data_IF_874749378535
#
_entry.id   IF_874749378535
#
_cell.length_a   1.000
_cell.length_b   1.000
_cell.length_c   1.000
_cell.angle_alpha   90.00
_cell.angle_beta   90.00
_cell.angle_gamma   90.00
#
_symmetry.space_group_name_H-M   'P 1'
#
loop_
_entity.id
_entity.type
_entity.pdbx_description
1 polymer ?
#
# COMPACT_ATOMS: atom_id res chain seq x y z
N UNK A 1 -25.83 6.92 5.30
CA UNK A 1 -24.45 7.06 4.22
C UNK A 1 -23.67 7.41 5.50
N UNK A 2 -23.45 7.18 6.65
CA UNK A 2 -23.03 7.32 7.73
C UNK A 2 -22.29 5.70 8.26
N UNK A 3 -20.92 5.39 8.67
CA UNK A 3 -20.71 4.13 8.55
C UNK A 3 -19.93 3.33 8.10
N UNK A 4 -19.20 3.75 7.02
CA UNK A 4 -17.99 3.00 6.39
C UNK A 4 -16.56 3.90 6.01
N UNK A 5 -16.13 4.29 7.23
CA UNK A 5 -14.99 4.68 7.70
C UNK A 5 -14.86 4.58 9.06
N UNK A 6 -14.94 3.34 9.73
CA UNK A 6 -14.77 3.20 11.08
C UNK A 6 -12.90 3.26 10.59
N UNK A 7 -12.07 4.48 10.96
CA UNK A 7 -10.72 4.13 10.94
C UNK A 7 -10.28 3.32 11.95
N UNK A 8 -10.13 1.98 11.52
CA UNK A 8 -10.00 0.74 12.16
C UNK A 8 -9.01 1.37 13.62
N UNK A 9 -9.29 0.78 15.02
CA UNK A 9 -9.41 1.16 16.00
C UNK A 9 -7.64 0.42 15.77
N UNK A 10 -6.84 1.92 16.46
CA UNK A 10 -5.60 1.85 16.29
C UNK A 10 -4.82 0.20 16.72
N UNK A 11 -4.63 -0.36 15.63
CA UNK A 11 -3.98 -2.03 16.33
C UNK A 11 -2.84 -1.38 17.07
N UNK A 12 -2.26 -1.90 17.64
CA UNK A 12 -0.94 -1.58 18.67
C UNK A 12 0.40 -1.66 17.32
N UNK A 13 0.23 -0.62 17.05
CA UNK A 13 1.45 -0.40 16.12
C UNK A 13 2.85 -0.89 16.43
N UNK A 14 3.02 -1.12 17.50
CA UNK A 14 4.28 -1.18 18.63
C UNK A 14 5.17 -2.69 17.18
N UNK A 15 6.46 -2.23 17.12
CA UNK A 15 7.11 -3.04 16.15
C UNK A 15 6.63 -3.08 14.90
N UNK A 16 5.75 -2.31 14.27
CA UNK A 16 5.51 -2.02 12.85
C UNK A 16 6.11 -1.06 12.60
N UNK A 17 6.89 -1.67 11.20
CA UNK A 17 7.26 -0.31 10.19
C UNK A 17 6.56 -0.13 9.09
N UNK A 18 5.84 1.73 8.89
CA UNK A 18 5.09 1.80 8.13
C UNK A 18 6.14 2.10 6.70
N UNK A 19 5.77 1.27 5.56
CA UNK A 19 6.11 1.77 3.79
C UNK A 19 5.08 2.52 3.71
N UNK A 20 5.78 4.05 2.71
CA UNK A 20 4.87 4.48 2.32
C UNK A 20 5.86 5.33 0.91
N UNK A 21 5.48 6.08 0.22
CA UNK A 21 6.45 6.68 -1.16
C UNK A 21 7.30 8.30 -0.12
N UNK A 22 7.62 8.65 -0.53
CA UNK A 22 9.14 10.19 -0.46
C UNK A 22 8.02 11.28 -0.84
N UNK A 23 6.70 11.09 -0.59
CA UNK A 23 5.55 12.20 -1.03
C UNK A 23 6.18 13.41 0.11
N UNK A 24 5.91 14.76 -0.69
CA UNK A 24 6.38 16.05 0.55
C UNK A 24 5.71 15.77 1.18
N UNK A 25 3.83 15.68 1.10
CA UNK A 25 3.05 15.39 2.31
C UNK A 25 3.42 14.56 3.20
N UNK A 26 3.82 13.44 3.15
CA UNK A 26 4.09 12.55 3.85
C UNK A 26 5.74 12.94 5.23
N UNK A 27 6.41 13.71 4.67
CA UNK A 27 7.16 14.43 5.36
C UNK A 27 7.12 15.58 6.07
N UNK A 28 5.77 16.37 5.77
CA UNK A 28 5.41 17.60 6.44
C UNK A 28 5.74 17.64 7.45
N UNK A 29 6.04 18.78 7.97
CA UNK A 29 6.22 18.91 9.44
C UNK A 29 5.01 19.21 10.49
N UNK A 30 4.07 18.85 10.20
CA UNK A 30 3.11 19.05 10.30
C UNK A 30 2.30 17.70 10.56
N UNK A 31 3.17 16.61 10.22
CA UNK A 31 2.44 15.02 10.27
C UNK A 31 3.60 14.35 11.39
N UNK A 32 4.53 14.67 11.46
CA UNK A 32 5.85 14.63 12.52
C UNK A 32 5.10 14.47 13.54
N UNK A 33 4.54 15.49 14.31
CA UNK A 33 4.21 14.98 16.16
C UNK A 33 3.32 14.04 16.06
N UNK A 34 2.23 13.72 14.77
CA UNK A 34 1.43 12.31 14.95
C UNK A 34 2.02 11.20 14.81
N UNK A 35 3.12 11.13 14.21
CA UNK A 35 4.20 9.51 14.20
C UNK A 35 4.83 9.52 15.34
N UNK A 36 5.37 10.66 15.76
CA UNK A 36 6.05 10.16 17.14
C UNK A 36 5.01 9.94 18.46
N UNK A 37 4.24 10.39 18.09
CA UNK A 37 3.13 10.19 19.23
C UNK A 37 2.30 8.72 19.36
N UNK A 38 2.50 7.78 18.31
CA UNK A 38 1.95 6.80 17.54
C UNK A 38 3.02 5.77 17.49
N UNK A 39 4.38 5.97 18.20
CA UNK A 39 5.64 5.68 17.58
C UNK A 39 5.57 5.04 16.40
N UNK A 40 5.41 5.24 15.14
CA UNK A 40 5.15 5.15 14.05
C UNK A 40 6.82 4.99 13.37
N UNK A 41 7.70 3.91 12.99
CA UNK A 41 8.56 3.83 12.50
C UNK A 41 8.63 3.49 11.32
N UNK A 42 9.42 4.43 10.49
CA UNK A 42 9.16 4.34 8.56
C UNK A 42 10.25 3.70 8.26
N UNK A 43 9.82 2.91 6.96
CA UNK A 43 10.85 2.30 6.32
C UNK A 43 11.64 3.33 5.56
N UNK A 44 12.83 3.30 5.68
CA UNK A 44 13.89 4.23 4.52
C UNK A 44 13.70 3.76 2.93
N UNK A 45 12.57 4.32 2.11
CA UNK A 45 12.19 4.32 0.49
C UNK A 45 13.79 4.70 0.20
N UNK A 46 14.46 3.87 -0.97
CA UNK A 46 14.70 4.87 -2.25
C UNK A 46 14.04 5.49 -3.17
N UNK A 47 14.16 6.70 -3.67
CA UNK A 47 13.12 7.51 -4.48
C UNK A 47 12.76 6.49 -5.90
N UNK A 48 12.09 6.75 -6.48
CA UNK A 48 11.39 6.21 -7.80
C UNK A 48 11.67 4.73 -7.95
N UNK A 49 11.14 4.11 -6.73
CA UNK A 49 11.20 2.49 -7.04
C UNK A 49 10.21 2.14 -6.52
N UNK A 50 8.82 2.01 -7.77
CA UNK A 50 7.78 1.25 -7.45
C UNK A 50 7.68 -0.03 -7.77
N UNK A 51 8.42 -0.41 -8.23
CA UNK A 51 8.83 -1.62 -7.90
C UNK A 51 8.76 -2.49 -6.89
N UNK A 52 9.25 -2.12 -5.79
CA UNK A 52 9.62 -2.66 -4.57
C UNK A 52 8.26 -2.44 -3.72
N UNK A 53 7.46 -1.88 -4.23
CA UNK A 53 6.24 -1.27 -2.99
C UNK A 53 5.33 -2.40 -3.41
N UNK A 54 4.91 -3.57 -2.22
CA UNK A 54 4.19 -4.78 -2.09
C UNK A 54 2.67 -4.46 -2.92
N UNK A 55 1.93 -3.05 -2.43
CA UNK A 55 0.89 -2.45 -2.78
C UNK A 55 0.52 -2.57 -3.74
N UNK A 56 1.33 -2.00 -4.82
CA UNK A 56 1.28 -1.79 -6.95
C UNK A 56 0.79 -3.29 -7.12
N UNK A 57 1.07 -4.40 -7.04
CA UNK A 57 0.68 -5.64 -7.39
C UNK A 57 -0.91 -5.59 -7.17
N UNK A 58 -1.37 -5.76 -5.80
CA UNK A 58 -2.83 -5.68 -5.52
C UNK A 58 -3.93 -4.95 -5.91
N UNK A 59 -3.28 -3.26 -6.46
CA UNK A 59 -4.03 -2.63 -7.29
C UNK A 59 -3.74 -2.62 -8.56
N UNK A 60 -3.04 -3.21 -9.27
CA UNK A 60 -2.69 -3.57 -10.23
C UNK A 60 -4.04 -4.27 -10.85
N UNK A 61 -3.99 -5.47 -9.80
CA UNK A 61 -4.92 -6.40 -10.04
C UNK A 61 -6.49 -6.23 -9.89
N UNK A 62 -6.64 -5.46 -9.00
CA UNK A 62 -7.75 -5.08 -8.68
C UNK A 62 -8.73 -3.68 -9.80
N UNK A 63 -7.47 -2.81 -10.42
CA UNK A 63 -8.05 -2.23 -11.43
C UNK A 63 -8.57 -3.08 -12.62
N UNK A 64 -7.92 -3.91 -12.97
CA UNK A 64 -8.20 -5.03 -14.02
C UNK A 64 -9.55 -5.87 -13.87
N UNK A 65 -9.62 -5.90 -12.61
CA UNK A 65 -10.99 -6.59 -12.41
C UNK A 65 -12.16 -5.75 -12.23
N UNK A 66 -11.87 -4.76 -11.42
CA UNK A 66 -12.61 -3.42 -11.46
C UNK A 66 -13.10 -3.13 -13.21
N UNK A 67 -12.33 -3.19 -13.37
CA UNK A 67 -12.79 -1.95 -15.65
C UNK A 67 -12.91 -3.63 -16.17
N UNK A 68 -12.75 -4.68 -16.02
CA UNK A 68 -12.95 -5.98 -16.94
C UNK A 68 -14.51 -6.49 -16.52
N UNK A 69 -14.70 -6.46 -15.16
CA UNK A 69 -15.68 -7.41 -15.03
C UNK A 69 -17.12 -6.12 -14.28
N UNK A 70 -16.56 -5.18 -13.56
CA UNK A 70 -17.83 -4.17 -13.54
C UNK A 70 -17.94 -3.09 -13.89
N UNK A 71 -16.95 -3.00 -14.60
CA UNK A 71 -17.05 -1.32 -15.79
C UNK A 71 -17.55 -0.36 -14.78
N UNK A 72 -17.66 0.32 -13.69
CA UNK A 72 -18.12 1.35 -13.00
C UNK A 72 -18.28 2.60 -13.95
N UNK A 73 -19.28 3.16 -14.04
CA UNK A 73 -19.82 4.79 -14.79
C UNK A 73 -19.63 5.90 -13.81
N UNK A 74 -20.45 5.55 -12.45
CA UNK A 74 -20.66 6.11 -11.65
C UNK A 74 -19.80 5.84 -10.52
N UNK A 75 -19.61 7.45 -9.71
CA UNK A 75 -18.59 7.13 -8.47
C UNK A 75 -19.51 5.83 -7.57
N UNK A 76 -20.26 6.00 -7.46
CA UNK A 76 -21.67 5.40 -6.26
C UNK A 76 -20.92 3.80 -6.51
N UNK A 77 -21.02 3.50 -7.97
CA UNK A 77 -20.61 2.04 -8.18
C UNK A 77 -19.60 1.57 -8.61
N UNK A 78 -18.41 2.58 -8.27
CA UNK A 78 -17.41 2.35 -8.24
C UNK A 78 -17.04 2.29 -6.63
N UNK A 79 -17.55 2.74 -5.56
CA UNK A 79 -17.42 2.68 -4.29
C UNK A 79 -17.81 1.59 -3.50
N UNK A 80 -19.01 1.05 -4.12
CA UNK A 80 -19.87 -0.74 -3.68
C UNK A 80 -18.84 -1.42 -4.16
N UNK A 81 -18.41 -1.31 -5.96
CA UNK A 81 -17.33 -2.33 -5.75
C UNK A 81 -15.81 -2.66 -5.67
N UNK A 82 -15.26 -1.25 -5.07
CA UNK A 82 -13.75 -1.39 -4.84
C UNK A 82 -13.36 -2.77 -3.39
N UNK A 83 -14.73 -2.34 -2.04
CA UNK A 83 -14.60 -3.28 -1.15
C UNK A 83 -14.92 -4.44 -1.73
N UNK A 84 -15.39 -5.06 -2.81
CA UNK A 84 -15.92 -5.96 -3.10
C UNK A 84 -14.57 -6.62 -3.39
N UNK A 85 -13.97 -5.82 -4.51
CA UNK A 85 -13.41 -6.82 -4.82
C UNK A 85 -11.45 -6.77 -4.12
N UNK A 86 -11.54 -5.69 -3.09
CA UNK A 86 -10.28 -5.97 -2.41
C UNK A 86 -10.58 -7.18 -1.80
N UNK A 87 -11.54 -7.50 -1.30
CA UNK A 87 -11.80 -8.28 -0.42
C UNK A 87 -11.53 -10.59 -1.38
N UNK A 88 -11.64 -10.09 -2.57
CA UNK A 88 -11.31 -11.29 -3.37
C UNK A 88 -10.09 -11.73 -3.28
N UNK A 89 -8.79 -10.85 -3.11
CA UNK A 89 -7.47 -10.88 -2.97
C UNK A 89 -7.06 -12.13 -1.82
N UNK A 90 -6.59 -13.28 -2.19
CA UNK A 90 -6.08 -14.43 -0.75
C UNK A 90 -5.12 -13.65 -0.06
N UNK A 91 -4.73 -14.03 1.21
CA UNK A 91 -4.29 -13.23 2.36
C UNK A 91 -2.84 -14.24 1.71
N UNK A 92 -2.69 -15.20 1.64
CA UNK A 92 -1.72 -15.59 0.91
C UNK A 92 -0.96 -15.13 -0.02
N UNK A 93 -1.76 -14.23 -0.68
CA UNK A 93 -0.85 -13.69 -2.26
C UNK A 93 -0.29 -12.53 -1.43
N UNK A 94 -0.90 -11.96 -0.31
CA UNK A 94 -0.66 -10.17 0.33
C UNK A 94 1.07 -11.16 1.45
N UNK A 95 1.21 -12.18 1.65
CA UNK A 95 2.01 -12.97 2.24
C UNK A 95 3.27 -13.27 1.57
N UNK A 96 2.99 -13.77 0.42
CA UNK A 96 4.11 -13.93 -1.10
C UNK A 96 4.72 -12.58 -1.24
N UNK A 97 4.34 -11.62 -1.60
CA UNK A 97 3.90 -10.20 -1.90
C UNK A 97 5.60 -10.01 -0.97
N UNK A 98 4.60 -9.99 0.44
CA UNK A 98 6.06 -9.21 1.64
C UNK A 98 7.12 -10.29 1.45
N UNK A 99 7.00 -11.71 1.65
CA UNK A 99 8.02 -12.28 1.65
C UNK A 99 9.11 -11.73 0.67
N UNK A 100 8.24 -11.64 -0.70
CA UNK A 100 9.45 -11.85 -1.65
C UNK A 100 10.36 -10.20 -1.50
N UNK A 101 10.24 -9.29 -1.27
CA UNK A 101 10.43 -8.22 -0.60
C UNK A 101 11.95 -8.13 -0.88
N UNK A 102 12.58 -8.89 0.45
CA UNK A 102 13.82 -8.80 0.37
C UNK A 102 14.61 -9.06 -1.32
N UNK A 103 13.92 -10.05 -1.75
CA UNK A 103 14.42 -10.37 -2.65
C UNK A 103 14.67 -8.95 -3.96
N UNK A 104 13.79 -8.68 -4.11
CA UNK A 104 13.25 -7.60 -5.20
C UNK A 104 14.20 -6.76 -4.51
N UNK A 105 14.65 -6.17 -3.51
CA UNK A 105 15.49 -5.29 -2.92
C UNK A 105 17.08 -5.38 -2.93
N UNK A 106 17.36 -6.68 -3.28
CA UNK A 106 18.33 -7.44 -3.80
C UNK A 106 18.78 -7.06 -5.05
N UNK A 107 17.41 -7.54 -6.39
CA UNK A 107 17.38 -7.45 -7.48
C UNK A 107 18.06 -5.92 -7.86
N UNK A 108 17.21 -4.80 -7.33
CA UNK A 108 17.52 -3.69 -6.95
C UNK A 108 18.89 -3.17 -7.06
N UNK A 109 19.51 -3.28 -5.89
CA UNK A 109 20.55 -3.39 -5.25
C UNK A 109 21.90 -3.92 -6.69
N UNK A 110 21.97 -5.39 -7.12
CA UNK A 110 22.60 -6.21 -8.33
C UNK A 110 22.26 -5.11 -9.46
N UNK A 111 21.48 -4.46 -9.88
CA UNK A 111 21.29 -3.75 -11.21
C UNK A 111 21.69 -2.03 -10.77
N UNK A 112 22.02 -2.21 -9.68
CA UNK A 112 22.98 -0.32 -9.58
C UNK A 112 21.41 0.49 -9.06
N UNK A 113 20.61 0.12 -9.05
CA UNK A 113 19.67 0.81 -8.96
C UNK A 113 18.49 1.25 -10.04
N UNK A 114 19.15 0.68 -11.21
CA UNK A 114 18.32 -0.17 -12.35
C UNK A 114 16.88 -0.54 -12.19
N UNK A 115 15.87 -0.59 -13.12
CA UNK A 115 14.22 -1.23 -12.72
C UNK A 115 14.78 -2.24 -12.85
N UNK A 116 14.17 -3.12 -11.45
CA UNK A 116 13.85 -4.84 -11.76
C UNK A 116 12.92 -5.26 -13.00
#
# INVERSE_FOLDING_TARGET
MEKLVQVGVAANCKGLTLMEYGASIHTALASQPWHQNHQIHKFSWPPSSPELNPIEKPWLKMNYVVTSLFNPKTMDKLSEVIPIVWYTIPFDHLEELLVSIPARIRMVVDKNGAPT
#
